data_IF_740310186851
#
_entry.id   IF_740310186851
#
_cell.length_a   1.000
_cell.length_b   1.000
_cell.length_c   1.000
_cell.angle_alpha   90.00
_cell.angle_beta   90.00
_cell.angle_gamma   90.00
#
_symmetry.space_group_name_H-M   'P 1'
#
loop_
_entity.id
_entity.type
_entity.pdbx_description
1 polymer ?
#
# COMPACT_ATOMS: atom_id res chain seq x y z
N UNK A 1 -1.82 7.06 -40.21
CA UNK A 1 -0.23 7.10 -40.31
C UNK A 1 0.25 6.92 -38.93
N UNK A 2 0.10 6.38 -38.18
CA UNK A 2 -0.01 6.08 -36.65
C UNK A 2 1.12 6.32 -35.84
N UNK A 3 1.05 6.47 -34.40
CA UNK A 3 1.90 6.95 -33.34
C UNK A 3 2.58 5.82 -32.35
N UNK A 4 2.39 4.50 -33.53
CA UNK A 4 2.35 3.48 -33.29
C UNK A 4 4.29 3.46 -32.95
N UNK A 5 4.45 3.65 -33.85
CA UNK A 5 6.22 3.12 -34.46
C UNK A 5 7.40 3.51 -33.70
N UNK A 6 6.92 4.76 -33.09
CA UNK A 6 7.78 5.08 -32.76
C UNK A 6 8.92 4.49 -30.82
N UNK A 7 8.30 3.80 -30.41
CA UNK A 7 8.39 3.30 -29.02
C UNK A 7 9.32 1.76 -29.15
N UNK A 8 9.93 1.44 -30.30
CA UNK A 8 10.50 -0.15 -30.27
C UNK A 8 12.11 0.11 -30.62
N UNK A 9 12.51 1.06 -30.23
CA UNK A 9 14.00 1.22 -30.27
C UNK A 9 14.50 1.50 -28.77
N UNK A 10 14.23 1.08 -28.25
CA UNK A 10 15.40 1.18 -26.74
C UNK A 10 16.13 -0.22 -26.08
N UNK A 11 17.30 -0.59 -26.96
CA UNK A 11 17.46 -2.03 -26.66
C UNK A 11 18.49 -1.85 -25.39
N UNK A 12 17.98 -2.00 -23.92
CA UNK A 12 18.67 -1.87 -23.00
C UNK A 12 18.13 -2.50 -21.88
N UNK A 13 18.60 -3.68 -21.12
CA UNK A 13 18.11 -4.81 -20.22
C UNK A 13 16.91 -3.91 -18.73
N UNK A 14 17.74 -2.68 -18.64
CA UNK A 14 17.22 -1.55 -17.65
C UNK A 14 15.95 -1.65 -17.31
N UNK A 15 15.43 -0.87 -18.67
CA UNK A 15 14.23 -0.59 -18.99
C UNK A 15 13.16 -1.39 -18.92
N UNK A 16 13.02 -2.59 -19.44
CA UNK A 16 12.08 -3.82 -19.34
C UNK A 16 11.84 -4.40 -18.35
N UNK A 17 12.40 -3.69 -16.80
CA UNK A 17 12.09 -4.05 -15.06
C UNK A 17 10.93 -2.73 -15.02
N UNK A 18 11.45 -1.99 -15.14
CA UNK A 18 10.74 -0.70 -14.82
C UNK A 18 9.26 -0.88 -15.78
N UNK A 19 9.23 -1.19 -17.08
CA UNK A 19 7.94 -1.24 -17.56
C UNK A 19 7.23 -2.36 -17.64
N UNK A 20 7.67 -3.14 -17.10
CA UNK A 20 7.27 -4.09 -16.14
C UNK A 20 6.22 -4.29 -14.61
N UNK A 21 6.75 -2.93 -14.22
CA UNK A 21 5.87 -2.48 -12.82
C UNK A 21 4.41 -1.56 -14.10
N UNK A 22 4.13 -0.90 -15.06
CA UNK A 22 3.56 -0.48 -15.90
C UNK A 22 2.20 -1.24 -16.94
N UNK A 23 3.05 -2.70 -16.57
CA UNK A 23 2.32 -3.21 -17.84
C UNK A 23 1.70 -4.39 -17.32
N UNK A 24 1.61 -4.39 -15.80
CA UNK A 24 0.55 -5.28 -14.75
C UNK A 24 -0.59 -4.50 -14.32
N UNK A 25 -0.49 -3.29 -14.48
CA UNK A 25 -2.11 -2.89 -14.23
C UNK A 25 -3.32 -3.20 -15.33
N UNK A 26 -2.80 -3.80 -16.56
CA UNK A 26 -3.85 -4.32 -17.58
C UNK A 26 -3.96 -6.06 -17.82
N UNK A 27 -3.44 -6.46 -16.70
CA UNK A 27 -3.33 -8.13 -17.28
C UNK A 27 -4.47 -8.75 -16.76
N UNK A 28 -5.72 -9.27 -17.48
CA UNK A 28 -6.90 -9.90 -16.44
C UNK A 28 -6.23 -11.13 -16.42
N UNK A 29 -6.91 -11.29 -14.95
CA UNK A 29 -6.81 -12.91 -13.83
C UNK A 29 -7.55 -13.89 -14.95
N UNK A 30 -6.41 -14.67 -15.16
CA UNK A 30 -7.01 -15.65 -16.34
C UNK A 30 -7.68 -16.96 -15.10
N UNK A 31 -8.32 -16.55 -14.15
CA UNK A 31 -9.77 -17.54 -13.72
C UNK A 31 -10.83 -17.31 -13.49
N UNK A 32 -11.69 -16.90 -15.01
CA UNK A 32 -13.14 -16.75 -14.60
C UNK A 32 -13.46 -18.39 -14.24
N UNK A 33 -13.78 -17.96 -12.70
CA UNK A 33 -15.44 -18.87 -11.91
C UNK A 33 -16.37 -18.21 -12.08
N UNK A 34 -17.58 -18.99 -12.38
CA UNK A 34 -18.82 -18.10 -12.44
C UNK A 34 -18.73 -17.63 -11.72
N UNK A 35 -18.91 -17.29 -10.48
CA UNK A 35 -19.27 -16.44 -9.41
C UNK A 35 -18.97 -15.01 -9.66
N UNK A 36 -18.03 -14.76 -10.53
CA UNK A 36 -17.64 -12.73 -10.63
C UNK A 36 -18.63 -12.04 -10.95
N UNK A 37 -18.81 -11.33 -9.59
CA UNK A 37 -20.24 -10.01 -10.44
C UNK A 37 -19.63 -9.26 -11.28
N UNK A 38 -20.72 -8.64 -12.08
CA UNK A 38 -20.30 -8.15 -13.10
C UNK A 38 -19.30 -6.56 -12.60
N UNK A 39 -18.86 -6.79 -13.85
CA UNK A 39 -17.61 -5.56 -13.57
C UNK A 39 -18.28 -4.41 -13.56
N UNK A 40 -18.89 -3.98 -12.27
CA UNK A 40 -19.75 -2.89 -12.44
C UNK A 40 -18.64 -1.26 -12.37
N UNK A 41 -18.48 -0.94 -13.74
CA UNK A 41 -17.65 0.34 -13.94
C UNK A 41 -17.87 1.81 -13.38
N UNK A 42 -18.38 1.51 -12.06
CA UNK A 42 -18.32 2.77 -11.61
C UNK A 42 -17.39 3.43 -10.96
N UNK A 43 -17.05 4.41 -11.82
CA UNK A 43 -15.50 5.13 -11.24
C UNK A 43 -15.62 5.59 -9.78
N UNK A 44 -15.71 4.73 -8.58
CA UNK A 44 -15.21 5.34 -7.32
C UNK A 44 -14.30 5.04 -7.09
N UNK A 45 -13.94 6.66 -6.81
CA UNK A 45 -12.75 7.02 -6.01
C UNK A 45 -13.19 6.51 -4.76
N UNK A 46 -11.91 5.66 -4.34
CA UNK A 46 -11.54 5.62 -2.88
C UNK A 46 -10.76 6.24 -2.57
N UNK A 47 -10.49 6.70 -1.06
CA UNK A 47 -10.10 7.33 -0.45
C UNK A 47 -9.84 7.04 0.87
N UNK A 48 -8.43 6.97 1.45
CA UNK A 48 -8.35 7.28 2.70
C UNK A 48 -8.06 8.31 3.31
N UNK A 49 -8.63 8.39 4.77
CA UNK A 49 -8.04 9.46 5.20
C UNK A 49 -7.79 8.86 6.52
N UNK A 50 -6.43 9.45 7.01
CA UNK A 50 -6.17 9.25 8.26
C UNK A 50 -6.40 10.25 9.27
N UNK A 51 -7.02 9.54 10.44
CA UNK A 51 -7.32 10.48 11.45
C UNK A 51 -5.95 10.74 12.54
N UNK A 52 -5.94 12.39 12.93
CA UNK A 52 -4.98 12.84 13.94
C UNK A 52 -4.21 11.71 15.18
N UNK A 53 -4.75 10.83 15.14
CA UNK A 53 -4.35 10.00 16.08
C UNK A 53 -3.45 8.76 15.75
N UNK A 54 -4.22 8.18 14.69
CA UNK A 54 -3.64 7.13 13.80
C UNK A 54 -2.36 7.99 13.24
N UNK A 55 -2.11 9.49 12.47
CA UNK A 55 -0.68 9.68 12.27
C UNK A 55 -0.13 10.01 13.26
N UNK A 56 -0.28 10.34 14.71
CA UNK A 56 1.16 10.30 15.81
C UNK A 56 1.24 8.99 16.22
N UNK A 57 0.47 8.17 16.30
CA UNK A 57 0.49 6.63 16.62
C UNK A 57 1.41 6.18 15.46
N UNK A 58 1.64 6.52 14.34
CA UNK A 58 2.53 5.42 12.99
C UNK A 58 3.59 6.32 13.61
N UNK A 59 3.82 7.57 13.81
CA UNK A 59 5.17 8.78 13.79
C UNK A 59 5.89 8.12 14.62
N UNK A 60 4.76 7.82 16.14
CA UNK A 60 5.84 6.98 17.34
C UNK A 60 6.71 5.69 16.66
N UNK A 61 5.05 5.07 16.80
CA UNK A 61 6.11 3.71 16.60
C UNK A 61 7.09 3.41 15.15
N UNK A 62 7.16 3.92 14.20
CA UNK A 62 8.02 4.53 12.81
C UNK A 62 9.58 4.77 13.81
N UNK A 63 9.45 5.65 14.37
CA UNK A 63 10.59 6.34 15.69
C UNK A 63 11.14 5.11 16.31
N UNK A 64 10.00 4.46 16.88
CA UNK A 64 10.53 3.19 17.78
C UNK A 64 11.05 1.78 16.89
N UNK A 65 10.47 1.50 16.02
CA UNK A 65 11.29 0.78 15.17
C UNK A 65 12.21 1.08 14.75
N UNK A 66 12.87 2.15 14.05
CA UNK A 66 14.19 2.72 13.26
C UNK A 66 14.21 1.81 12.20
N UNK A 67 15.17 0.87 12.22
CA UNK A 67 15.14 0.40 10.32
C UNK A 67 14.46 -1.28 10.45
N UNK A 68 13.68 -1.31 11.92
CA UNK A 68 13.12 -2.70 11.47
C UNK A 68 11.59 -2.07 10.74
N UNK A 69 11.04 -2.95 9.85
CA UNK A 69 9.52 -3.20 9.48
C UNK A 69 8.61 -3.57 10.22
N UNK A 70 7.65 -2.69 11.10
CA UNK A 70 6.87 -3.12 11.17
C UNK A 70 5.24 -2.89 10.83
N UNK A 71 4.23 -3.32 11.14
CA UNK A 71 2.56 -3.32 10.51
C UNK A 71 1.44 -3.31 11.44
N UNK A 72 0.69 -3.41 10.63
CA UNK A 72 -0.79 -4.70 11.18
C UNK A 72 -1.93 -4.04 10.63
N UNK A 73 -3.05 -3.91 10.93
CA UNK A 73 -4.57 -3.77 10.46
C UNK A 73 -4.70 -2.60 10.78
N UNK A 74 -6.20 -2.17 9.56
CA UNK A 74 -5.97 -0.44 9.99
C UNK A 74 -7.96 -0.86 10.15
N UNK A 75 -8.17 -0.07 10.60
CA UNK A 75 -9.38 -0.07 11.60
C UNK A 75 -9.85 1.22 11.30
N UNK A 76 -11.24 1.16 10.90
CA UNK A 76 -12.30 2.73 9.84
C UNK A 76 -13.73 2.42 9.99
N UNK A 77 -13.57 3.84 9.87
CA UNK A 77 -15.36 4.03 9.19
C UNK A 77 -15.54 4.70 7.62
N UNK A 78 -16.64 4.07 7.07
CA UNK A 78 -17.21 4.12 6.13
C UNK A 78 -18.07 5.69 6.23
N UNK A 79 -17.17 6.83 5.15
CA UNK A 79 -18.15 7.86 5.35
C UNK A 79 -19.36 8.34 4.27
N UNK A 80 -19.00 6.94 3.27
CA UNK A 80 -19.85 7.12 2.19
C UNK A 80 -18.94 7.90 0.90
N UNK A 81 -19.88 7.75 -0.39
CA UNK A 81 -18.80 8.39 -1.64
C UNK A 81 -17.38 7.44 -1.54
N UNK A 82 -17.15 6.38 -1.61
CA UNK A 82 -15.83 6.35 -1.24
C UNK A 82 -14.91 6.90 -0.65
N UNK A 83 -14.93 7.67 1.07
CA UNK A 83 -14.07 7.69 1.87
C UNK A 83 -14.25 6.66 2.62
N UNK A 84 -12.89 6.44 3.30
CA UNK A 84 -13.06 5.54 4.76
C UNK A 84 -11.96 6.55 5.19
N UNK A 85 -12.52 6.83 6.86
CA UNK A 85 -11.70 7.30 7.76
C UNK A 85 -10.95 6.16 8.85
N UNK A 86 -9.69 6.00 8.62
CA UNK A 86 -9.11 5.09 9.87
C UNK A 86 -8.79 5.75 10.99
N UNK A 87 -9.43 4.95 11.76
CA UNK A 87 -9.98 5.46 13.11
C UNK A 87 -8.86 5.08 14.28
N UNK A 88 -8.31 3.72 13.90
CA UNK A 88 -7.28 3.47 14.63
C UNK A 88 -6.91 2.30 13.76
N UNK A 89 -5.44 1.73 14.60
CA UNK A 89 -4.65 1.05 13.94
C UNK A 89 -4.38 -0.24 14.51
N UNK A 90 -3.58 -1.63 14.17
CA UNK A 90 -2.69 -2.09 15.22
C UNK A 90 -1.62 -1.81 14.98
N UNK A 91 -0.23 -2.33 15.62
CA UNK A 91 0.76 -2.83 15.62
C UNK A 91 1.64 -3.68 16.02
N UNK A 92 2.17 -5.13 14.76
CA UNK A 92 2.20 -5.74 15.44
C UNK A 92 4.20 -5.51 14.90
N UNK A 93 5.23 -5.98 15.86
CA UNK A 93 6.60 -5.48 15.92
C UNK A 93 7.44 -6.80 14.96
N UNK A 94 6.79 -8.46 15.49
CA UNK A 94 7.11 -9.53 14.88
C UNK A 94 6.75 -9.86 13.54
N UNK A 95 7.49 -9.68 12.59
CA UNK A 95 7.21 -10.29 11.09
C UNK A 95 8.03 -10.29 10.40
N UNK A 96 8.62 -11.14 9.97
CA UNK A 96 9.49 -11.05 8.31
C UNK A 96 8.57 -10.45 7.26
N UNK A 97 9.52 -10.06 6.33
CA UNK A 97 9.21 -9.42 4.57
C UNK A 97 8.15 -9.70 4.30
N UNK A 98 7.45 -10.89 4.74
CA UNK A 98 6.54 -11.61 3.90
C UNK A 98 5.23 -12.32 5.24
N UNK A 99 5.55 -12.27 5.59
CA UNK A 99 4.19 -12.60 6.18
C UNK A 99 3.56 -11.75 7.77
N UNK A 100 2.85 -10.96 7.92
CA UNK A 100 2.33 -10.79 8.80
C UNK A 100 1.42 -11.79 9.39
N UNK A 101 1.11 -12.64 10.25
CA UNK A 101 0.73 -13.15 10.46
C UNK A 101 -0.95 -12.65 11.10
N UNK A 102 -2.08 -12.30 10.11
CA UNK A 102 -3.19 -12.06 9.99
C UNK A 102 -3.72 -12.74 10.81
N UNK A 103 -3.74 -13.70 11.58
CA UNK A 103 -4.45 -14.22 12.34
C UNK A 103 -3.89 -14.35 13.95
N UNK A 104 -3.17 -13.32 14.09
CA UNK A 104 -2.37 -13.30 15.68
C UNK A 104 -3.70 -13.07 16.81
N UNK A 105 -3.93 -13.66 17.43
CA UNK A 105 -4.43 -13.33 18.39
C UNK A 105 -5.01 -11.93 18.83
N UNK A 106 -3.60 -11.19 18.96
CA UNK A 106 -3.70 -9.63 18.50
C UNK A 106 -4.69 -9.11 18.18
N UNK A 107 -4.68 -9.55 16.65
CA UNK A 107 -5.12 -8.45 15.71
C UNK A 107 -6.82 -8.75 15.91
N UNK A 108 -6.94 -10.28 16.74
CA UNK A 108 -8.68 -10.82 16.69
C UNK A 108 -8.57 -9.57 17.89
N UNK A 109 -7.98 -9.60 18.96
CA UNK A 109 -8.80 -8.92 20.12
C UNK A 109 -8.35 -7.20 19.63
N UNK A 110 -7.42 -6.59 19.01
CA UNK A 110 -7.44 -5.43 18.34
C UNK A 110 -9.02 -5.10 17.89
N UNK A 111 -9.41 -6.45 16.90
CA UNK A 111 -10.73 -5.87 16.09
C UNK A 111 -12.39 -5.79 17.20
N UNK A 112 -11.63 -6.71 18.54
CA UNK A 112 -13.07 -7.10 18.95
C UNK A 112 -13.01 -5.74 19.88
N UNK A 113 -11.64 -4.81 20.61
CA UNK A 113 -12.18 -3.79 21.24
C UNK A 113 -12.66 -2.67 20.31
N UNK A 114 -12.41 -2.52 19.35
CA UNK A 114 -12.53 -1.69 17.87
C UNK A 114 -14.36 -1.93 17.90
N UNK A 115 -14.66 -3.09 17.59
CA UNK A 115 -16.55 -3.03 17.64
C UNK A 115 -16.92 -2.94 18.70
N UNK A 116 -16.28 -3.50 20.12
CA UNK A 116 -16.97 -3.13 21.74
C UNK A 116 -17.22 -0.99 21.33
N UNK A 117 -16.06 -0.54 21.21
CA UNK A 117 -16.29 0.74 21.35
C UNK A 117 -17.37 1.56 20.13
N UNK A 118 -17.15 0.54 19.44
CA UNK A 118 -18.56 1.90 18.03
C UNK A 118 -19.53 0.69 18.32
N UNK A 119 -20.16 0.53 19.33
CA UNK A 119 -21.49 0.07 19.47
C UNK A 119 -21.62 -1.44 18.62
N UNK A 120 -20.57 -1.95 18.00
CA UNK A 120 -20.84 -3.07 17.05
C UNK A 120 -21.85 -2.47 15.70
N UNK A 121 -21.50 -1.71 15.65
CA UNK A 121 -22.03 -1.27 13.67
C UNK A 121 -21.57 -0.79 12.99
N UNK A 122 -21.45 -2.53 12.32
CA UNK A 122 -21.05 -3.52 11.38
C UNK A 122 -20.97 -2.38 10.08
N UNK A 123 -22.14 -2.02 10.16
CA UNK A 123 -22.73 -0.70 8.44
C UNK A 123 -21.64 0.09 8.63
N UNK A 124 -21.13 0.95 9.35
CA UNK A 124 -20.43 2.06 9.64
C UNK A 124 -19.07 1.54 9.93
N UNK A 125 -18.68 0.48 11.21
CA UNK A 125 -17.14 0.41 10.78
C UNK A 125 -16.79 -0.85 10.92
N UNK A 126 -15.33 -0.70 10.45
CA UNK A 126 -14.98 -2.23 9.78
C UNK A 126 -13.53 -2.60 9.57
N UNK A 127 -12.97 -3.78 9.80
CA UNK A 127 -11.58 -4.27 8.91
C UNK A 127 -11.26 -3.29 7.68
N UNK A 128 -10.22 -2.42 7.74
CA UNK A 128 -10.12 -1.74 6.01
C UNK A 128 -9.21 -2.65 5.84
N UNK A 129 -8.19 -3.03 6.24
CA UNK A 129 -7.04 -3.72 5.32
C UNK A 129 -5.79 -3.89 6.60
N UNK A 130 -4.41 -3.83 5.65
CA UNK A 130 -3.49 -4.05 6.46
C UNK A 130 -2.74 -2.88 6.42
N UNK A 131 -1.63 -2.03 7.04
CA UNK A 131 -0.38 -1.82 6.67
C UNK A 131 0.71 -2.01 7.03
N UNK A 132 2.36 -1.43 6.44
CA UNK A 132 3.56 -2.13 7.06
C UNK A 132 4.50 -0.89 6.45
N UNK A 133 5.51 -0.73 7.19
CA UNK A 133 6.81 0.24 7.05
C UNK A 133 7.48 -0.33 5.81
N UNK A 134 7.99 0.51 5.34
CA UNK A 134 9.38 0.20 4.27
C UNK A 134 10.78 0.97 4.52
N UNK A 135 10.99 0.99 5.64
CA UNK A 135 12.35 1.68 6.50
C UNK A 135 13.38 1.73 5.31
N UNK A 136 13.98 0.97 4.60
CA UNK A 136 14.70 1.09 3.89
C UNK A 136 14.42 1.45 2.36
N UNK A 137 13.31 1.22 1.69
CA UNK A 137 12.33 1.18 0.25
C UNK A 137 11.74 2.77 0.22
N UNK A 138 11.16 2.70 -1.04
CA UNK A 138 10.14 3.67 -1.13
C UNK A 138 9.03 2.99 -0.46
N UNK A 139 7.90 4.26 -0.19
CA UNK A 139 6.82 3.72 0.53
C UNK A 139 6.05 3.32 -0.80
N UNK A 140 5.88 1.88 -1.19
CA UNK A 140 5.54 1.42 -2.42
C UNK A 140 5.06 0.11 -2.50
N UNK A 141 4.60 -0.62 -2.29
CA UNK A 141 4.30 -1.63 -2.33
C UNK A 141 5.55 -2.91 -2.96
N UNK A 142 5.51 -3.75 -2.42
CA UNK A 142 5.96 -4.61 -3.28
C UNK A 142 5.69 -6.10 -3.62
N UNK A 143 6.08 -6.33 -4.50
CA UNK A 143 5.26 -7.35 -5.67
C UNK A 143 4.75 -8.05 -4.74
N UNK A 144 5.36 -8.89 -3.93
CA UNK A 144 4.72 -9.86 -2.70
C UNK A 144 3.45 -9.07 -1.93
N UNK A 145 3.80 -8.03 -1.63
CA UNK A 145 3.04 -7.22 -0.89
C UNK A 145 1.31 -7.38 -1.62
N UNK A 146 1.44 -7.12 -3.28
CA UNK A 146 0.20 -7.19 -4.05
C UNK A 146 -0.34 -8.52 -3.81
N UNK A 147 0.69 -9.31 -4.04
CA UNK A 147 -0.19 -10.74 -4.73
C UNK A 147 -1.09 -11.33 -2.98
N UNK A 148 0.08 -11.19 -1.73
CA UNK A 148 -0.45 -11.53 -0.97
C UNK A 148 -2.30 -10.82 -0.40
N UNK A 149 -2.34 -9.24 -0.56
CA UNK A 149 -3.08 -8.58 -0.62
C UNK A 149 -4.11 -9.04 -1.41
N UNK A 150 -3.83 -9.31 -2.86
CA UNK A 150 -4.81 -9.92 -3.45
C UNK A 150 -5.41 -11.35 -3.23
N UNK A 151 -4.33 -12.19 -2.62
CA UNK A 151 -4.66 -13.36 -2.51
C UNK A 151 -5.83 -13.68 -0.89
N UNK A 152 -5.65 -12.11 -0.15
CA UNK A 152 -6.67 -11.96 0.72
C UNK A 152 -7.82 -11.69 0.30
N UNK A 153 -8.16 -10.81 -0.51
CA UNK A 153 -9.47 -10.49 -1.30
C UNK A 153 -10.57 -11.78 -1.46
N UNK A 154 -9.35 -12.63 -2.48
CA UNK A 154 -10.05 -13.56 -3.28
C UNK A 154 -10.42 -14.82 -1.83
N UNK A 155 -10.07 -14.60 -1.08
CA UNK A 155 -10.17 -16.14 -0.13
C UNK A 155 -12.01 -16.14 0.48
N UNK A 156 -12.45 -17.20 0.56
CA UNK A 156 -13.95 -17.08 0.68
C UNK A 156 -15.26 -16.22 1.29
N UNK A 157 -14.14 -16.43 2.47
CA UNK A 157 -14.89 -15.96 4.37
C UNK A 157 -13.97 -14.66 4.20
N UNK A 158 -13.72 -14.01 3.01
CA UNK A 158 -13.47 -12.66 3.36
C UNK A 158 -14.66 -11.81 2.69
N UNK A 159 -14.85 -11.11 3.76
CA UNK A 159 -16.69 -10.75 3.46
C UNK A 159 -16.60 -9.47 2.94
N UNK A 160 -15.33 -8.61 3.06
CA UNK A 160 -14.73 -7.55 2.35
C UNK A 160 -15.23 -6.97 1.04
N UNK A 161 -15.68 -6.33 0.32
CA UNK A 161 -16.25 -5.70 -0.80
C UNK A 161 -14.63 -5.18 -1.83
N UNK A 162 -13.74 -4.42 -0.63
CA UNK A 162 -12.55 -4.34 -1.19
C UNK A 162 -11.50 -4.08 0.27
N UNK A 163 -9.97 -4.38 -0.17
CA UNK A 163 -9.11 -4.13 0.99
C UNK A 163 -7.90 -2.75 0.57
N UNK A 164 -7.73 -2.17 2.14
CA UNK A 164 -6.35 -0.98 1.44
C UNK A 164 -5.47 -2.10 2.07
N UNK A 165 -4.09 -1.78 1.03
CA UNK A 165 -2.91 -1.33 1.39
C UNK A 165 -2.15 -0.06 1.80
N UNK A 166 -1.74 0.12 2.98
CA UNK A 166 -1.04 1.29 3.46
C UNK A 166 0.77 1.30 3.67
N UNK A 167 1.08 1.16 2.57
CA UNK A 167 2.86 1.46 2.59
C UNK A 167 3.37 2.91 3.30
N UNK A 168 3.69 2.81 4.26
CA UNK A 168 4.79 3.98 4.86
C UNK A 168 5.65 3.83 4.49
N UNK A 169 6.11 4.87 5.20
CA UNK A 169 7.75 5.61 5.64
C UNK A 169 8.08 6.52 6.04
N UNK A 170 8.94 6.90 7.09
CA UNK A 170 9.11 7.91 8.04
C UNK A 170 10.96 8.35 7.81
N UNK A 171 11.10 9.20 6.20
CA UNK A 171 12.40 10.11 6.79
C UNK A 171 12.25 11.02 7.36
N UNK A 172 13.62 11.31 8.19
CA UNK A 172 13.25 12.05 9.59
C UNK A 172 12.13 11.82 9.80
N UNK A 173 11.13 13.44 9.91
CA UNK A 173 9.58 13.82 10.58
C UNK A 173 9.04 13.42 10.13
N UNK A 174 8.62 13.15 8.66
CA UNK A 174 7.67 13.28 7.21
C UNK A 174 7.26 12.27 7.07
N UNK A 175 5.98 12.13 7.09
CA UNK A 175 5.37 9.89 6.79
C UNK A 175 5.11 10.63 5.26
N UNK A 176 6.03 9.48 4.51
CA UNK A 176 5.60 8.95 3.11
C UNK A 176 4.96 8.01 3.00
N UNK A 177 3.61 8.05 2.05
CA UNK A 177 3.25 6.57 2.40
C UNK A 177 2.39 6.83 1.01
N UNK A 178 1.98 5.36 0.37
CA UNK A 178 1.06 4.65 -0.43
C UNK A 178 0.13 4.50 -0.23
N UNK A 179 -1.27 4.53 -0.91
CA UNK A 179 -2.43 3.70 -0.35
C UNK A 179 -3.09 2.51 -1.97
N UNK A 180 -3.30 1.60 -1.55
CA UNK A 180 -3.96 0.86 -2.90
C UNK A 180 -5.09 0.04 -1.98
N UNK A 181 -6.13 -0.16 -2.96
CA UNK A 181 -7.13 -0.99 -2.92
C UNK A 181 -6.97 -2.21 -3.56
N UNK A 182 -7.65 -2.94 -2.82
CA UNK A 182 -7.69 -4.41 -3.79
C UNK A 182 -9.28 -4.83 -3.77
N UNK A 183 -9.71 -5.57 -5.32
CA UNK A 183 -10.77 -6.05 -5.09
C UNK A 183 -10.60 -7.67 -5.88
N UNK A 184 -11.99 -8.09 -5.80
CA UNK A 184 -11.71 -9.47 -5.83
C UNK A 184 -11.73 -9.36 -7.74
N UNK A 185 -10.70 -10.62 -8.77
CA UNK A 185 -10.83 -10.19 -9.85
C UNK A 185 -10.35 -9.19 -10.21
N UNK A 186 -9.62 -8.25 -9.86
CA UNK A 186 -9.63 -7.22 -10.43
C UNK A 186 -8.24 -6.41 -9.95
N UNK A 187 -7.29 -5.73 -10.84
CA UNK A 187 -5.94 -5.15 -11.16
C UNK A 187 -6.15 -4.37 -9.74
N UNK A 188 -4.82 -4.07 -8.62
CA UNK A 188 -5.22 -3.25 -7.58
C UNK A 188 -5.03 -1.99 -7.86
N UNK A 189 -5.95 -1.30 -7.41
CA UNK A 189 -5.75 0.46 -7.42
C UNK A 189 -5.27 1.18 -6.94
N UNK A 190 -4.65 2.05 -7.26
CA UNK A 190 -3.83 3.29 -6.53
C UNK A 190 -5.05 4.20 -5.55
N UNK A 191 -5.33 4.40 -4.63
CA UNK A 191 -6.03 5.44 -3.78
C UNK A 191 -5.79 6.30 -3.44
N UNK A 192 -7.00 7.38 -3.06
CA UNK A 192 -6.44 8.89 -2.58
C UNK A 192 -5.83 8.78 -1.15
N UNK A 193 -5.57 9.02 -0.71
CA UNK A 193 -4.71 8.94 0.64
C UNK A 193 -4.63 10.57 1.48
N UNK A 194 -4.95 10.85 2.32
CA UNK A 194 -4.59 12.51 2.99
C UNK A 194 -5.41 12.24 4.57
N UNK A 195 -4.90 12.96 5.78
CA UNK A 195 -5.35 12.98 6.85
C UNK A 195 -6.16 14.55 7.08
N UNK A 196 -6.74 14.04 8.25
CA UNK A 196 -7.63 15.16 8.73
C UNK A 196 -6.88 16.71 9.32
N UNK A 197 -5.70 16.28 9.54
CA UNK A 197 -4.62 17.80 9.59
C UNK A 197 -3.80 17.49 8.34
N UNK A 198 -3.72 19.23 7.41
CA UNK A 198 -3.05 19.19 6.34
C UNK A 198 -1.37 19.23 6.98
N UNK A 199 -0.45 18.49 6.02
CA UNK A 199 0.79 18.88 6.21
C UNK A 199 1.52 17.52 7.02
N UNK A 200 0.90 16.64 7.46
CA UNK A 200 1.23 16.11 8.22
C UNK A 200 1.44 14.07 7.37
N UNK A 201 1.03 13.84 6.44
CA UNK A 201 1.44 12.72 5.14
C UNK A 201 1.59 13.44 3.89
N UNK A 202 2.72 12.80 3.32
CA UNK A 202 2.57 13.03 1.42
C UNK A 202 2.54 12.05 1.18
N UNK A 203 1.78 12.04 -0.24
CA UNK A 203 1.69 10.85 -0.99
C UNK A 203 2.41 10.99 -1.79
N UNK A 204 3.43 9.64 -1.64
CA UNK A 204 4.85 8.88 -1.96
C UNK A 204 4.72 9.19 -3.71
N UNK A 205 3.95 9.48 -3.96
CA UNK A 205 3.56 9.49 -6.16
C UNK A 205 4.13 10.73 -6.37
N UNK A 206 3.82 12.23 -5.25
CA UNK A 206 4.04 12.94 -5.51
C UNK A 206 5.85 13.63 -5.47
N UNK A 207 5.58 12.77 -4.63
CA UNK A 207 7.56 12.80 -4.36
C UNK A 207 8.23 12.55 -5.42
N UNK A 208 7.90 11.59 -5.98
CA UNK A 208 8.43 10.76 -6.83
C UNK A 208 8.69 11.60 -8.93
N UNK A 209 7.38 12.13 -8.86
CA UNK A 209 6.92 12.91 -9.89
C UNK A 209 7.49 14.25 -10.21
N UNK A 210 7.55 14.92 -8.96
CA UNK A 210 8.15 15.74 -8.64
C UNK A 210 9.76 15.76 -8.61
N UNK A 211 10.67 15.04 -7.97
CA UNK A 211 11.52 14.47 -8.66
C UNK A 211 12.18 14.15 -9.64
N UNK A 212 11.25 13.45 -10.37
CA UNK A 212 11.78 13.24 -12.27
C UNK A 212 11.28 14.57 -12.75
N UNK A 213 10.64 15.76 -12.24
CA UNK A 213 9.99 16.96 -13.15
C UNK A 213 11.32 17.88 -12.84
N UNK A 214 12.27 17.46 -11.94
CA UNK A 214 13.22 18.54 -11.48
C UNK A 214 14.67 17.93 -11.85
N UNK A 215 14.95 17.21 -12.28
CA UNK A 215 16.83 16.29 -13.31
C UNK A 215 17.66 16.54 -12.17
N UNK A 216 17.38 16.51 -10.97
CA UNK A 216 18.14 16.21 -9.74
C UNK A 216 18.95 14.97 -9.70
N UNK A 217 20.03 14.66 -10.60
CA UNK A 217 20.81 13.29 -10.21
C UNK A 217 21.06 13.58 -8.59
N UNK A 218 20.85 12.01 -8.16
CA UNK A 218 20.44 11.44 -6.82
C UNK A 218 21.96 12.32 -6.35
N UNK A 219 22.23 12.81 -5.28
CA UNK A 219 23.32 13.10 -4.10
C UNK A 219 23.81 12.03 -3.33
N UNK A 220 25.14 12.44 -3.05
CA UNK A 220 25.93 11.11 -2.54
C UNK A 220 25.03 10.20 -1.38
N UNK A 221 24.43 10.62 -0.38
CA UNK A 221 23.52 9.57 0.12
C UNK A 221 22.83 9.04 -0.67
N UNK A 222 22.16 9.15 -1.82
CA UNK A 222 20.81 8.44 -2.83
C UNK A 222 22.25 7.64 -3.53
N UNK A 223 23.36 8.47 -4.13
CA UNK A 223 24.16 7.18 -4.87
C UNK A 223 24.39 5.81 -4.14
N UNK A 224 24.51 6.16 -2.40
CA UNK A 224 25.13 5.02 -1.76
C UNK A 224 24.23 4.05 -1.24
N UNK A 225 22.90 4.75 -1.14
CA UNK A 225 21.27 3.70 -1.29
C UNK A 225 21.18 3.06 -2.69
N UNK A 226 21.61 3.02 -3.73
CA UNK A 226 21.21 3.20 -5.06
C UNK A 226 22.13 2.13 -5.19
N UNK A 227 23.35 2.28 -4.67
CA UNK A 227 24.80 0.70 -4.68
C UNK A 227 24.28 0.13 -3.73
N UNK A 228 23.76 0.33 -2.68
CA UNK A 228 23.13 -0.47 -1.89
C UNK A 228 22.23 -1.55 -2.26
N UNK A 229 21.12 -1.02 -2.96
CA UNK A 229 20.33 -1.55 -3.70
C UNK A 229 20.84 -2.57 -4.78
N UNK A 230 21.72 -2.17 -5.20
CA UNK A 230 22.07 -2.74 -6.66
C UNK A 230 23.16 -4.12 -5.80
N UNK A 231 23.79 -3.91 -5.07
CA UNK A 231 24.69 -5.22 -4.58
C UNK A 231 24.10 -5.99 -3.76
N UNK A 232 22.73 -5.44 -3.41
CA UNK A 232 21.46 -6.28 -2.88
C UNK A 232 21.43 -7.33 -4.22
N UNK A 233 20.73 -6.52 -5.30
CA UNK A 233 20.60 -7.18 -6.00
C UNK A 233 21.31 -7.80 -6.94
N UNK A 234 22.96 -7.88 -7.06
CA UNK A 234 23.46 -8.44 -7.98
C UNK A 234 23.63 -10.04 -6.68
N UNK A 235 23.97 -10.06 -5.51
CA UNK A 235 23.58 -11.09 -4.64
C UNK A 235 22.61 -11.99 -4.62
N UNK A 236 21.64 -11.95 -5.93
CA UNK A 236 20.53 -12.94 -5.77
C UNK A 236 20.32 -12.97 -7.27
N UNK A 237 21.82 -12.97 -7.97
CA UNK A 237 21.39 -13.08 -9.31
C UNK A 237 22.72 -13.80 -9.54
N UNK A 238 23.78 -14.48 -8.31
CA UNK A 238 24.63 -15.37 -8.37
C UNK A 238 23.98 -16.35 -7.91
#
# INVERSE_FOLDING_TARGET
MDFHRAICDISHPIYRRVFKYLLIVTAPCRRVRQDCPPIYENNVMIEVVLNKRCVNKLRRELRRAGSKEIGGILAGQDLGDGRFLVLDLSVQRDGSFSHFRRSSPKHHQFMRQFFERTGHDYQRFNYLGEWHSHPSFPALPSQTDFSQMQKLIEERDQNAQFLVLLVVKMPKSIIEASAYAFRRCQSPLRIGLSSTETGNITDSASYWEKQQKHGKVFGRSGRACLKKALNVLEKFIK
#
